data_IF_279493365578
#
_entry.id   IF_279493365578
#
_cell.length_a   1.000
_cell.length_b   1.000
_cell.length_c   1.000
_cell.angle_alpha   90.00
_cell.angle_beta   90.00
_cell.angle_gamma   90.00
#
_symmetry.space_group_name_H-M   'P 1'
#
loop_
_entity.id
_entity.type
_entity.pdbx_description
1 polymer ?
#
# COMPACT_ATOMS: atom_id res chain seq x y z
N UNK A 1 10.81 8.76 30.48
CA UNK A 1 10.49 8.24 29.47
C UNK A 1 11.94 8.11 28.39
N UNK A 2 12.18 6.65 28.22
CA UNK A 2 13.33 6.16 27.31
C UNK A 2 13.50 7.18 25.72
N UNK A 3 14.07 8.39 25.79
CA UNK A 3 14.67 8.88 24.56
C UNK A 3 14.44 8.39 23.36
N UNK A 4 14.43 6.87 23.01
CA UNK A 4 14.35 6.08 22.25
C UNK A 4 12.78 6.03 21.78
N UNK A 5 12.40 5.82 22.64
CA UNK A 5 10.37 5.46 22.74
C UNK A 5 9.93 6.73 21.94
N UNK A 6 10.43 7.93 22.33
CA UNK A 6 9.87 9.01 21.81
C UNK A 6 10.06 9.25 20.68
N UNK A 7 11.45 9.13 19.91
CA UNK A 7 11.83 8.69 18.29
C UNK A 7 11.17 8.09 17.76
N UNK A 8 10.59 6.53 18.49
CA UNK A 8 9.74 5.19 17.62
C UNK A 8 8.29 5.93 17.51
N UNK A 9 7.94 6.63 18.32
CA UNK A 9 6.65 7.02 18.47
C UNK A 9 6.30 8.35 17.23
N UNK A 10 7.50 8.95 17.26
CA UNK A 10 7.29 10.27 15.91
C UNK A 10 7.26 9.96 14.61
N UNK A 11 8.53 8.85 14.48
CA UNK A 11 8.53 8.60 13.27
C UNK A 11 7.75 7.65 12.71
N UNK A 12 7.20 6.65 14.11
CA UNK A 12 5.59 6.31 13.40
C UNK A 12 5.00 7.27 12.91
N UNK A 13 4.23 8.38 13.93
CA UNK A 13 3.31 9.01 13.19
C UNK A 13 3.77 9.51 11.62
N UNK A 14 5.21 10.44 11.65
CA UNK A 14 5.29 10.69 10.31
C UNK A 14 5.28 9.37 9.04
N UNK A 15 5.51 7.87 9.61
CA UNK A 15 5.48 7.23 8.27
C UNK A 15 3.87 7.29 8.00
N UNK A 16 2.88 7.09 9.08
CA UNK A 16 1.68 6.87 9.32
C UNK A 16 1.18 8.03 8.42
N UNK A 17 1.66 9.98 8.14
CA UNK A 17 1.38 11.19 7.59
C UNK A 17 1.73 11.00 6.90
N UNK A 18 2.96 10.25 5.91
CA UNK A 18 3.40 10.77 4.69
C UNK A 18 3.22 9.56 4.02
N UNK A 19 2.32 8.11 4.34
CA UNK A 19 1.58 7.54 3.65
C UNK A 19 0.20 7.81 3.56
N UNK A 20 -0.36 8.58 4.24
CA UNK A 20 -2.05 9.24 4.11
C UNK A 20 -1.55 10.57 3.51
N UNK A 21 -0.41 11.31 3.22
CA UNK A 21 -0.07 12.34 2.33
C UNK A 21 -0.15 11.79 0.75
N UNK A 22 0.46 10.75 0.80
CA UNK A 22 0.51 10.06 -0.52
C UNK A 22 -0.84 9.64 -1.25
N UNK A 23 -0.93 9.07 -0.17
CA UNK A 23 -2.87 8.67 -0.63
C UNK A 23 -3.68 9.25 -1.01
N UNK A 24 -3.63 10.01 0.01
CA UNK A 24 -4.76 11.45 -0.69
C UNK A 24 -4.24 12.04 -1.89
N UNK A 25 -2.89 12.62 -2.81
CA UNK A 25 -2.44 12.94 -3.49
C UNK A 25 -2.46 11.89 -4.84
N UNK A 26 -2.41 10.29 -4.14
CA UNK A 26 -2.37 9.27 -5.23
C UNK A 26 -4.26 9.37 -5.50
N UNK A 27 -4.80 9.31 -4.53
CA UNK A 27 -6.20 9.38 -5.00
C UNK A 27 -6.74 10.47 -5.91
N UNK A 28 -6.81 12.15 -5.55
CA UNK A 28 -7.06 12.92 -6.18
C UNK A 28 -6.60 12.46 -7.45
N UNK A 29 -4.97 12.31 -7.52
CA UNK A 29 -4.70 12.16 -9.27
C UNK A 29 -5.55 10.92 -10.09
N UNK A 30 -5.66 9.78 -9.44
CA UNK A 30 -6.76 8.85 -10.00
C UNK A 30 -7.81 9.73 -10.39
N UNK A 31 -8.50 10.62 -9.09
CA UNK A 31 -9.96 10.38 -9.68
C UNK A 31 -9.76 12.16 -10.84
N UNK A 32 -8.84 12.99 -11.10
CA UNK A 32 -8.53 13.49 -12.48
C UNK A 32 -8.44 12.34 -13.22
N UNK A 33 -7.84 11.95 -13.28
CA UNK A 33 -7.08 11.11 -14.59
C UNK A 33 -8.55 10.03 -14.77
N UNK A 34 -9.45 9.35 -13.77
CA UNK A 34 -10.71 8.70 -14.19
C UNK A 34 -11.35 9.98 -15.15
N UNK A 35 -11.89 11.01 -14.40
CA UNK A 35 -13.22 11.95 -14.97
C UNK A 35 -12.05 12.25 -16.40
N UNK A 36 -11.27 12.65 -16.98
CA UNK A 36 -10.66 13.46 -18.11
C UNK A 36 -10.44 11.93 -19.21
N UNK A 37 -10.03 10.52 -18.59
CA UNK A 37 -9.85 9.52 -19.63
C UNK A 37 -10.54 8.70 -19.83
N UNK A 38 -11.55 8.20 -18.82
CA UNK A 38 -12.70 6.82 -18.89
C UNK A 38 -13.96 7.04 -20.24
N UNK A 39 -13.14 6.19 -21.06
CA UNK A 39 -14.49 6.92 -22.20
C UNK A 39 -15.20 4.92 -21.83
N UNK A 40 -16.20 4.95 -22.73
CA UNK A 40 -16.75 3.93 -22.21
C UNK A 40 -16.48 2.41 -22.96
N UNK A 41 -15.78 2.73 -24.29
CA UNK A 41 -15.67 1.61 -24.70
C UNK A 41 -14.20 1.02 -23.89
N UNK A 42 -13.48 1.67 -23.02
CA UNK A 42 -12.89 0.84 -21.86
C UNK A 42 -13.32 0.43 -21.35
N UNK A 43 -14.52 0.53 -20.78
CA UNK A 43 -15.39 -0.20 -19.68
C UNK A 43 -16.00 -1.05 -20.51
N UNK A 44 -16.05 -1.23 -21.46
CA UNK A 44 -16.46 -2.86 -22.22
C UNK A 44 -15.43 -4.07 -23.35
N UNK A 45 -14.05 -3.50 -22.71
CA UNK A 45 -12.99 -3.71 -23.15
C UNK A 45 -13.41 -5.59 -22.67
N UNK A 46 -13.35 -6.21 -24.07
CA UNK A 46 -13.03 -8.00 -23.68
C UNK A 46 -11.58 -8.29 -23.08
N UNK A 47 -10.71 -7.84 -23.26
CA UNK A 47 -9.39 -7.91 -23.10
C UNK A 47 -8.45 -7.50 -21.45
N UNK A 48 -9.73 -7.94 -20.63
CA UNK A 48 -9.38 -7.59 -19.48
C UNK A 48 -9.59 -6.15 -19.04
N UNK A 49 -10.98 -5.22 -19.38
CA UNK A 49 -11.31 -3.87 -19.55
C UNK A 49 -10.73 -3.57 -18.02
N UNK A 50 -12.41 -2.89 -17.89
CA UNK A 50 -12.56 -2.42 -16.15
C UNK A 50 -11.62 -3.03 -14.88
N UNK A 51 -11.01 -4.47 -14.72
CA UNK A 51 -10.89 -5.01 -14.27
C UNK A 51 -8.76 -5.39 -14.06
N UNK A 52 -8.16 -4.67 -14.86
CA UNK A 52 -6.79 -4.58 -14.94
C UNK A 52 -6.64 -3.26 -14.64
N UNK A 53 -7.25 -1.95 -15.29
CA UNK A 53 -7.11 -0.73 -14.84
C UNK A 53 -7.16 -0.11 -13.67
N UNK A 54 -8.05 -0.62 -12.62
CA UNK A 54 -8.18 -0.94 -11.64
C UNK A 54 -7.89 -1.68 -10.49
N UNK A 55 -6.94 -2.74 -10.93
CA UNK A 55 -6.03 -3.84 -10.36
C UNK A 55 -4.45 -3.46 -10.26
N UNK A 56 -4.12 -2.50 -11.82
CA UNK A 56 -2.97 -2.29 -11.85
C UNK A 56 -2.42 -0.88 -11.05
N UNK A 57 -3.17 0.05 -10.81
CA UNK A 57 -2.91 1.03 -10.55
C UNK A 57 -3.26 0.82 -8.45
N UNK A 58 -3.95 -0.09 -8.04
CA UNK A 58 -4.17 -0.58 -6.83
C UNK A 58 -2.85 -1.74 -6.20
N UNK A 59 -2.49 -2.50 -7.25
CA UNK A 59 -1.37 -2.49 -6.75
C UNK A 59 -0.06 -2.13 -6.81
N UNK A 60 0.02 -0.58 -7.36
CA UNK A 60 1.34 -0.12 -7.93
C UNK A 60 0.99 0.78 -6.33
N UNK A 61 0.15 1.60 -6.14
CA UNK A 61 -0.21 2.13 -4.56
C UNK A 61 -0.50 1.93 -3.39
N UNK A 62 -0.64 0.35 -3.22
CA UNK A 62 0.18 -0.30 -2.10
C UNK A 62 1.08 -0.96 -1.85
N UNK A 63 1.77 -0.92 -2.50
CA UNK A 63 3.48 -1.25 -3.00
C UNK A 63 4.07 0.09 -2.60
N UNK A 64 3.84 1.15 -3.10
CA UNK A 64 4.49 2.66 -2.55
C UNK A 64 4.06 2.81 -1.47
N UNK A 65 2.84 3.05 -0.60
CA UNK A 65 2.08 3.06 0.39
C UNK A 65 3.08 2.91 1.58
N UNK A 66 3.40 1.28 1.46
CA UNK A 66 4.29 0.03 2.01
C UNK A 66 6.10 0.78 1.95
N UNK A 67 6.33 1.10 0.85
CA UNK A 67 7.25 1.28 0.43
C UNK A 67 8.24 2.80 1.12
N UNK A 68 6.85 3.91 1.51
CA UNK A 68 7.16 5.14 1.75
C UNK A 68 7.28 4.93 3.42
N UNK A 69 6.36 4.25 3.84
CA UNK A 69 5.92 4.06 5.46
C UNK A 69 6.86 3.05 5.80
N UNK A 70 7.65 1.91 5.27
CA UNK A 70 8.90 1.87 5.79
C UNK A 70 10.45 2.90 5.36
N UNK A 71 10.23 3.13 4.37
CA UNK A 71 11.66 4.32 4.45
C UNK A 71 11.37 5.78 5.56
N UNK A 72 10.24 6.10 6.11
CA UNK A 72 10.14 7.19 6.97
C UNK A 72 10.46 6.34 8.35
N UNK A 73 9.56 5.26 8.48
CA UNK A 73 9.80 4.61 9.85
C UNK A 73 11.26 4.25 10.30
N UNK A 74 11.85 3.57 8.78
CA UNK A 74 13.27 2.95 9.29
C UNK A 74 13.04 1.09 9.35
N UNK A 75 13.72 1.00 8.14
CA UNK A 75 13.92 -0.51 7.55
C UNK A 75 14.41 -1.39 9.09
N UNK A 76 15.63 -1.04 9.55
CA UNK A 76 15.92 -1.84 10.65
C UNK A 76 15.06 -2.05 11.71
N UNK A 77 13.90 -1.52 11.88
CA UNK A 77 12.78 -1.22 12.72
C UNK A 77 11.45 -2.43 12.67
N UNK A 78 11.81 -2.41 11.37
CA UNK A 78 10.67 -3.78 10.23
C UNK A 78 10.68 -5.43 11.04
N UNK A 79 11.91 -5.22 11.44
CA UNK A 79 12.39 -7.12 12.21
C UNK A 79 10.83 -7.40 13.58
N UNK A 80 10.32 -5.96 13.99
CA UNK A 80 9.45 -6.39 15.17
C UNK A 80 7.95 -6.67 14.75
N UNK A 81 7.69 -7.36 14.92
CA UNK A 81 5.90 -7.27 15.02
C UNK A 81 5.38 -6.00 14.94
N UNK A 82 5.79 -5.01 16.02
CA UNK A 82 5.10 -3.99 15.67
C UNK A 82 5.27 -2.73 15.22
N UNK A 83 6.96 -2.71 14.54
CA UNK A 83 7.47 -2.07 13.05
C UNK A 83 6.60 -2.30 12.37
N UNK A 84 6.36 -3.80 11.90
CA UNK A 84 5.70 -3.88 10.55
C UNK A 84 4.51 -3.94 10.76
N UNK A 85 3.45 -3.76 11.86
CA UNK A 85 2.11 -3.23 12.53
C UNK A 85 2.04 -1.87 11.88
N UNK A 86 3.08 -0.90 12.20
CA UNK A 86 2.71 0.18 11.89
C UNK A 86 3.08 0.70 10.47
N UNK A 87 3.82 -0.16 9.47
CA UNK A 87 4.00 0.32 8.15
C UNK A 87 2.80 -0.51 7.33
N UNK A 88 1.89 -1.47 7.75
CA UNK A 88 0.96 -2.15 7.16
C UNK A 88 -0.20 -1.41 7.53
N UNK A 89 -0.43 -0.77 8.70
CA UNK A 89 -1.55 -0.47 9.80
C UNK A 89 -2.53 0.27 8.50
N UNK A 90 -1.98 1.20 7.78
CA UNK A 90 -2.67 2.33 6.79
C UNK A 90 -3.03 1.78 5.72
N UNK A 91 -1.73 0.94 4.41
CA UNK A 91 -2.09 0.01 3.68
C UNK A 91 -3.10 -1.09 3.26
N UNK A 92 -3.47 -1.88 5.16
CA UNK A 92 -4.46 -2.59 5.14
C UNK A 92 -5.56 -1.79 5.63
N UNK A 93 -5.73 -0.30 6.45
CA UNK A 93 -7.37 0.15 6.61
C UNK A 93 -7.74 0.43 5.52
N UNK A 94 -6.74 0.98 4.50
CA UNK A 94 -7.66 1.50 3.01
C UNK A 94 -7.64 0.61 2.00
N UNK A 95 -7.23 -0.74 2.65
CA UNK A 95 -7.86 -1.60 1.74
C UNK A 95 -9.60 -2.32 2.02
N UNK A 96 -9.26 -2.69 3.27
CA UNK A 96 -10.50 -2.73 4.23
C UNK A 96 -11.72 -2.03 3.59
N UNK A 97 -11.06 -0.37 3.89
CA UNK A 97 -12.37 0.43 3.60
C UNK A 97 -12.72 0.48 1.98
N UNK A 98 -11.87 0.33 1.07
CA UNK A 98 -12.01 -0.31 -0.33
C UNK A 98 -12.91 -1.31 -0.18
N UNK A 99 -12.94 -2.08 0.01
CA UNK A 99 -13.29 -3.34 -0.02
C UNK A 99 -14.76 -3.70 0.93
N UNK A 100 -14.60 -2.65 1.61
CA UNK A 100 -16.14 -2.91 2.47
C UNK A 100 -17.09 -1.84 1.55
N UNK A 101 -16.98 -0.66 0.72
CA UNK A 101 -16.89 0.21 0.14
C UNK A 101 -17.54 -0.74 -1.22
N UNK A 102 -16.87 -1.79 -1.62
CA UNK A 102 -17.00 -2.53 -2.94
C UNK A 102 -18.31 -3.21 -2.92
N UNK A 103 -18.21 -3.78 -1.47
CA UNK A 103 -19.34 -4.78 -1.64
C UNK A 103 -20.79 -3.47 -1.36
N UNK A 104 -20.95 -2.80 -0.52
CA UNK A 104 -22.06 -2.20 -0.75
C UNK A 104 -22.37 -1.36 -1.89
N UNK A 105 -21.72 -1.13 -2.59
CA UNK A 105 -21.97 -0.55 -4.18
C UNK A 105 -22.25 -1.86 -5.01
N UNK A 106 -22.38 -3.10 -4.65
CA UNK A 106 -22.61 -4.35 -5.51
C UNK A 106 -21.67 -4.30 -6.85
N UNK A 107 -20.51 -4.23 -6.16
CA UNK A 107 -19.39 -4.60 -7.36
C UNK A 107 -19.38 -5.78 -7.60
N UNK A 108 -19.04 -6.28 -9.06
CA UNK A 108 -19.28 -8.01 -9.02
C UNK A 108 -17.80 -8.44 -8.49
N UNK A 109 -18.13 -10.04 -8.12
CA UNK A 109 -17.02 -10.52 -7.35
C UNK A 109 -15.75 -10.80 -7.46
N UNK A 110 -15.89 -10.80 -9.14
CA UNK A 110 -14.46 -10.95 -9.76
C UNK A 110 -13.67 -9.58 -9.75
N UNK A 111 -13.90 -8.42 -9.92
CA UNK A 111 -13.62 -7.11 -9.42
C UNK A 111 -12.82 -7.39 -7.91
N UNK A 112 -13.97 -7.15 -7.22
CA UNK A 112 -13.25 -7.55 -5.30
C UNK A 112 -12.69 -8.39 -5.08
N UNK A 113 -12.22 -9.45 -5.94
CA UNK A 113 -11.61 -10.30 -5.70
C UNK A 113 -9.90 -10.10 -6.32
N UNK A 114 -10.09 -9.67 -7.93
CA UNK A 114 -8.83 -9.16 -8.73
C UNK A 114 -7.73 -7.76 -7.57
N UNK A 115 -9.08 -7.19 -6.80
CA UNK A 115 -8.35 -5.91 -6.21
C UNK A 115 -7.94 -6.10 -4.70
N UNK A 116 -8.12 -7.70 -4.37
CA UNK A 116 -7.81 -8.32 -3.31
C UNK A 116 -6.41 -8.67 -3.46
N UNK A 117 -6.42 -9.56 -4.50
CA UNK A 117 -4.86 -10.34 -4.98
C UNK A 117 -4.04 -8.73 -5.42
N UNK A 118 -4.24 -7.76 -5.77
CA UNK A 118 -3.67 -6.76 -6.25
C UNK A 118 -2.67 -6.54 -5.25
N UNK A 119 -4.15 -6.44 -4.48
CA UNK A 119 -3.22 -5.34 -3.24
C UNK A 119 -2.12 -6.33 -2.37
N UNK A 120 -2.64 -7.60 -2.29
CA UNK A 120 -1.85 -8.74 -1.31
C UNK A 120 -0.66 -8.55 -1.98
N UNK A 121 -0.70 -8.60 -3.16
CA UNK A 121 0.59 -9.05 -4.25
C UNK A 121 1.50 -7.44 -3.96
N UNK A 122 0.80 -6.39 -3.88
CA UNK A 122 1.56 -4.97 -3.77
C UNK A 122 2.03 -4.82 -2.57
N UNK A 123 1.72 -5.28 -1.85
CA UNK A 123 2.02 -5.03 0.22
C UNK A 123 2.94 -6.10 0.12
N UNK A 124 2.67 -7.40 -0.77
CA UNK A 124 4.09 -8.35 0.03
C UNK A 124 5.01 -8.44 -0.63
N UNK A 125 4.82 -7.98 -1.91
CA UNK A 125 6.00 -7.32 -3.15
C UNK A 125 6.41 -6.59 -1.95
N UNK A 126 6.26 -5.09 -2.23
CA UNK A 126 7.08 -4.22 -0.83
C UNK A 126 7.55 -4.59 0.54
N UNK A 127 6.60 -5.35 1.03
CA UNK A 127 7.43 -5.70 1.91
C UNK A 127 8.32 -6.65 2.02
N UNK A 128 8.28 -7.71 1.07
CA UNK A 128 9.72 -8.55 1.14
C UNK A 128 10.78 -7.93 0.49
N UNK A 129 10.26 -6.19 -0.47
CA UNK A 129 11.72 -5.45 -0.85
C UNK A 129 11.99 -4.83 0.13
N UNK A 130 11.65 -3.97 0.94
CA UNK A 130 12.24 -3.35 2.64
C UNK A 130 12.49 -4.02 3.79
N UNK A 131 12.02 -5.56 3.65
CA UNK A 131 12.51 -6.25 5.00
C UNK A 131 14.21 -5.85 4.84
N UNK A 132 14.45 -6.28 6.11
CA UNK A 132 16.16 -6.19 6.43
C UNK A 132 16.86 -7.45 5.87
N UNK A 133 17.31 -7.59 5.22
CA UNK A 133 18.17 -9.14 4.62
C UNK A 133 19.40 -8.99 5.97
N UNK A 134 19.77 -10.18 7.08
CA UNK A 134 20.80 -10.01 7.67
C UNK A 134 21.80 -9.85 6.58
N UNK A 135 23.10 -8.95 6.58
CA UNK A 135 24.24 -9.33 6.62
C UNK A 135 24.82 -9.14 7.85
N UNK A 136 25.21 -10.49 8.29
CA UNK A 136 26.18 -11.12 8.92
C UNK A 136 27.18 -11.53 7.67
N UNK A 137 28.52 -10.50 7.28
CA UNK A 137 29.15 -11.49 7.36
C UNK A 137 30.16 -10.67 8.69
N UNK A 138 30.36 -10.77 9.50
CA UNK A 138 31.32 -10.67 10.35
C UNK A 138 32.97 -10.44 10.06
N UNK A 139 33.29 -9.82 10.45
CA UNK A 139 34.80 -10.00 9.54
C UNK A 139 35.27 -11.62 9.85
N UNK A 140 35.46 -12.61 9.22
CA UNK A 140 36.33 -13.40 8.99
C UNK A 140 37.14 -13.13 8.31
N UNK A 141 38.51 -13.14 9.16
CA UNK A 141 40.06 -12.86 9.23
C UNK A 141 40.84 -11.60 8.07
#
# INVERSE_FOLDING_TARGET
MDPDRRTTIVRGVFSLLAVLVFYVVWSTARFFVYIEYSTPEQLDSPWGGPALWIALPQLLSSFLMVVIGALVYGRHRLRSRSGALVVLALPVLVFLLDFVTGVFTDAPGNVLFLRFAAVSVGIGAAFWLVLPRGREIRGAV
#
